data_IF_667260354677
#
_entry.id   IF_667260354677
#
_cell.length_a   1.000
_cell.length_b   1.000
_cell.length_c   1.000
_cell.angle_alpha   90.00
_cell.angle_beta   90.00
_cell.angle_gamma   90.00
#
_symmetry.space_group_name_H-M   'P 1'
#
loop_
_entity.id
_entity.type
_entity.pdbx_description
1 polymer ?
#
# COMPACT_ATOMS: atom_id res chain seq x y z
N UNK A 1 3.83 8.08 -9.54
CA UNK A 1 3.06 8.12 -8.41
C UNK A 1 3.07 6.17 -8.40
N UNK A 2 3.43 5.76 -7.17
CA UNK A 2 3.09 4.26 -6.93
C UNK A 2 1.91 4.00 -6.15
N UNK A 3 0.67 2.85 -6.59
CA UNK A 3 -0.24 2.57 -6.01
C UNK A 3 -0.44 1.28 -5.60
N UNK A 4 -0.81 1.35 -4.87
CA UNK A 4 -0.42 -0.40 -3.99
C UNK A 4 -2.08 -0.50 -3.65
N UNK A 5 -2.27 -1.59 -4.17
CA UNK A 5 -3.86 -2.21 -3.99
C UNK A 5 -3.70 -3.56 -3.24
N UNK A 6 -4.76 -3.66 -2.21
CA UNK A 6 -4.63 -4.96 -1.21
C UNK A 6 -5.90 -5.69 -1.72
N UNK A 7 -5.45 -6.01 -2.85
CA UNK A 7 -6.83 -7.42 -3.39
C UNK A 7 -7.51 -6.96 -4.34
N UNK A 8 -7.74 -8.37 -5.00
CA UNK A 8 -8.59 -8.04 -6.51
C UNK A 8 -10.00 -7.29 -6.86
N UNK A 9 -10.60 -6.66 -5.36
CA UNK A 9 -12.14 -5.69 -5.25
C UNK A 9 -11.04 -4.28 -5.47
N UNK A 10 -9.96 -3.95 -4.96
CA UNK A 10 -9.40 -2.11 -5.16
C UNK A 10 -8.74 -2.09 -6.38
N UNK A 11 -7.97 -3.35 -6.80
CA UNK A 11 -7.60 -3.32 -8.02
C UNK A 11 -8.76 -3.25 -9.19
N UNK A 12 -9.49 -4.39 -9.01
CA UNK A 12 -10.74 -3.62 -9.92
C UNK A 12 -11.30 -2.61 -10.25
N UNK A 13 -11.60 -1.43 -9.18
CA UNK A 13 -11.90 -0.44 -8.76
C UNK A 13 -11.15 1.11 -9.36
N UNK A 14 -10.20 0.19 -9.30
CA UNK A 14 -8.68 1.58 -9.53
C UNK A 14 -8.50 1.23 -11.27
N UNK A 15 -9.02 -0.10 -11.91
CA UNK A 15 -8.86 0.17 -13.32
C UNK A 15 -9.91 0.41 -13.98
N UNK A 16 -10.94 0.56 -13.18
CA UNK A 16 -12.40 1.46 -13.79
C UNK A 16 -11.88 3.06 -13.92
N UNK A 17 -11.38 3.17 -12.91
CA UNK A 17 -10.96 4.97 -12.85
C UNK A 17 -9.65 5.27 -13.46
N UNK A 18 -9.53 4.77 -14.94
CA UNK A 18 -7.83 4.44 -15.29
C UNK A 18 -6.71 4.57 -14.62
N UNK A 19 -6.53 4.29 -13.26
CA UNK A 19 -5.66 4.30 -11.94
C UNK A 19 -4.58 3.14 -12.34
N UNK A 20 -3.27 3.35 -12.56
CA UNK A 20 -2.58 2.24 -13.09
C UNK A 20 -2.00 1.74 -11.53
N UNK A 21 -2.07 0.35 -11.71
CA UNK A 21 -1.64 -0.54 -10.19
C UNK A 21 -0.40 -1.07 -10.19
N UNK A 22 0.36 -0.45 -9.27
CA UNK A 22 1.91 -0.52 -9.20
C UNK A 22 2.17 -2.10 -8.67
N UNK A 23 1.46 -2.17 -7.16
CA UNK A 23 1.83 -3.47 -6.68
C UNK A 23 0.37 -4.06 -6.40
N UNK A 24 0.46 -5.30 -6.06
CA UNK A 24 -1.21 -5.46 -5.59
C UNK A 24 -0.85 -6.68 -4.27
N UNK A 25 -1.39 -6.47 -3.50
CA UNK A 25 -1.25 -7.81 -2.23
C UNK A 25 -1.95 -8.72 -2.60
N UNK A 26 -1.03 -9.95 -2.75
CA UNK A 26 -2.39 -11.53 -3.28
C UNK A 26 -2.77 -11.88 -1.84
N UNK A 27 -3.51 -13.02 -2.55
CA UNK A 27 -4.46 -13.71 -0.85
C UNK A 27 -3.43 -14.51 0.11
N UNK A 28 -3.65 -14.10 1.54
CA UNK A 28 -4.97 -13.34 1.91
C UNK A 28 -5.27 -12.25 1.75
N UNK A 29 -4.65 -11.01 1.06
CA UNK A 29 -4.85 -9.65 1.46
C UNK A 29 -4.59 -8.89 2.72
N UNK A 30 -3.98 -9.36 2.78
CA UNK A 30 -3.80 -8.85 4.48
C UNK A 30 -2.97 -7.12 4.46
N UNK A 31 -2.57 -7.06 5.48
CA UNK A 31 -1.45 -5.49 5.75
C UNK A 31 0.15 -6.40 5.72
N UNK A 32 0.34 -8.16 5.86
CA UNK A 32 1.50 -8.36 5.43
C UNK A 32 1.93 -8.17 4.33
N UNK A 33 0.74 -8.97 3.37
CA UNK A 33 1.29 -8.62 2.22
C UNK A 33 1.04 -7.63 1.21
N UNK A 34 0.88 -6.66 1.70
CA UNK A 34 0.91 -5.38 1.00
C UNK A 34 2.47 -5.00 1.51
N UNK A 35 2.51 -4.98 2.70
CA UNK A 35 4.13 -4.85 2.86
C UNK A 35 5.56 -5.79 2.56
N UNK A 36 5.15 -6.65 1.96
CA UNK A 36 5.47 -8.35 0.97
C UNK A 36 5.73 -7.55 -0.88
N UNK A 37 4.20 -7.14 -0.91
CA UNK A 37 4.56 -6.34 -2.34
C UNK A 37 4.96 -5.11 -2.91
N UNK A 38 5.63 -4.28 -1.49
CA UNK A 38 6.22 -2.99 -1.35
C UNK A 38 7.75 -3.71 -1.93
N UNK A 39 8.17 -4.50 -0.71
CA UNK A 39 9.92 -4.67 -0.62
C UNK A 39 9.99 -5.92 -1.53
N UNK A 40 9.21 -6.48 -2.13
CA UNK A 40 9.90 -7.09 -3.34
C UNK A 40 10.47 -6.28 -4.78
N UNK A 41 9.44 -4.74 -4.57
CA UNK A 41 9.63 -3.81 -5.93
C UNK A 41 10.91 -3.17 -5.18
N UNK A 42 11.28 -3.22 -3.99
CA UNK A 42 12.27 -1.82 -3.41
C UNK A 42 13.12 -1.10 -4.23
N UNK A 43 13.86 -2.10 -4.81
CA UNK A 43 15.07 -1.48 -5.75
C UNK A 43 14.52 -0.37 -7.22
N UNK A 44 12.84 -0.58 -7.65
CA UNK A 44 12.28 0.63 -8.06
C UNK A 44 11.78 1.74 -7.49
N UNK A 45 11.31 1.30 -6.13
CA UNK A 45 11.08 2.29 -4.97
C UNK A 45 11.03 1.83 -3.74
N UNK A 46 12.14 2.17 -3.26
CA UNK A 46 12.29 1.99 -1.69
C UNK A 46 11.97 2.91 -0.69
N UNK A 47 11.16 2.60 0.32
CA UNK A 47 9.98 2.55 1.42
C UNK A 47 10.48 4.22 1.70
N UNK A 48 11.80 3.80 2.41
CA UNK A 48 12.89 4.59 3.37
C UNK A 48 13.05 6.21 3.19
N UNK A 49 12.24 7.12 3.76
CA UNK A 49 12.55 8.53 2.98
C UNK A 49 10.92 8.90 2.30
N UNK A 50 10.43 7.96 1.57
CA UNK A 50 8.78 8.12 0.74
C UNK A 50 7.42 8.59 1.93
N UNK A 51 6.86 9.56 1.13
CA UNK A 51 5.82 9.35 1.86
C UNK A 51 4.75 9.02 1.53
N UNK A 52 3.42 8.30 2.16
CA UNK A 52 3.01 7.55 1.46
C UNK A 52 1.46 7.72 2.36
N UNK A 53 0.67 8.00 1.25
CA UNK A 53 -1.05 7.97 1.90
C UNK A 53 -1.35 6.60 1.69
N UNK A 54 -2.55 6.63 2.73
CA UNK A 54 -3.20 5.19 3.43
C UNK A 54 -4.38 5.84 3.21
N UNK A 55 -5.41 5.33 2.14
CA UNK A 55 -6.86 5.48 1.92
C UNK A 55 -7.31 4.17 3.10
N UNK A 56 -7.69 4.96 4.27
CA UNK A 56 -8.66 4.01 5.02
C UNK A 56 -10.04 4.24 5.12
N UNK A 57 -10.96 3.28 5.23
CA UNK A 57 -12.06 3.01 5.32
C UNK A 57 -12.52 2.54 6.82
N UNK A 58 -13.57 2.99 7.84
CA UNK A 58 -13.66 2.59 8.91
C UNK A 58 -12.42 2.80 9.91
N UNK A 59 -12.21 1.76 10.47
CA UNK A 59 -11.09 1.40 11.46
C UNK A 59 -9.37 1.54 10.58
N UNK A 60 -8.66 2.05 11.40
CA UNK A 60 -7.43 2.59 11.29
C UNK A 60 -6.77 1.22 11.08
N UNK A 61 -5.73 0.98 10.19
CA UNK A 61 -4.96 -0.06 10.41
C UNK A 61 -3.51 0.16 10.80
N UNK A 62 -3.46 -0.14 12.33
CA UNK A 62 -2.21 0.80 13.30
C UNK A 62 -1.15 -0.36 12.61
N UNK A 63 -1.44 -1.49 12.50
CA UNK A 63 -0.32 -2.46 12.28
C UNK A 63 0.41 -2.02 10.65
N UNK A 64 -0.27 -1.99 9.99
CA UNK A 64 0.20 -1.24 8.64
C UNK A 64 0.82 -0.32 8.68
N UNK A 65 0.53 0.80 9.37
CA UNK A 65 1.18 2.36 9.63
C UNK A 65 2.23 2.31 10.28
N UNK A 66 2.30 0.86 11.69
CA UNK A 66 3.62 1.14 11.80
C UNK A 66 4.65 0.50 11.60
N UNK A 67 4.39 -0.80 10.57
CA UNK A 67 4.71 -1.69 9.74
C UNK A 67 5.35 -0.29 8.57
N UNK A 68 4.81 0.29 7.88
CA UNK A 68 5.58 1.34 6.99
C UNK A 68 6.45 2.23 7.50
N UNK A 69 6.83 2.85 8.93
CA UNK A 69 6.88 3.82 9.80
C UNK A 69 8.14 3.02 9.91
N UNK A 70 8.33 2.28 10.58
CA UNK A 70 9.87 1.19 10.68
C UNK A 70 10.33 1.09 9.49
N UNK A 71 9.81 0.92 8.78
CA UNK A 71 11.00 1.11 7.41
C UNK A 71 10.96 2.51 6.61
N UNK A 72 10.73 3.21 7.62
CA UNK A 72 11.35 4.98 7.51
C UNK A 72 10.46 5.64 6.62
N UNK A 73 9.17 5.19 6.25
CA UNK A 73 8.04 6.29 5.17
C UNK A 73 7.25 6.76 5.98
N UNK A 74 7.19 8.28 5.66
CA UNK A 74 6.42 9.14 6.80
C UNK A 74 4.76 8.75 6.00
N UNK A 75 3.69 8.69 6.98
CA UNK A 75 2.32 8.07 6.89
C UNK A 75 1.17 9.59 6.79
N UNK A 76 0.11 9.37 5.74
CA UNK A 76 -0.51 10.16 5.97
C UNK A 76 -1.73 9.23 5.95
N UNK A 77 -2.59 8.64 6.47
CA UNK A 77 -3.97 8.42 6.98
C UNK A 77 -4.85 8.81 5.99
N UNK A 78 -5.71 9.36 5.13
CA UNK A 78 -6.72 9.74 4.56
C UNK A 78 -8.08 8.87 4.30
N UNK A 79 -8.97 9.42 5.46
CA UNK A 79 -10.19 8.82 5.22
C UNK A 79 -11.01 9.59 3.83
#
# INVERSE_FOLDING_TARGET
>A
MRVVARGPKPVAALREIGVPVWADAPEPNTWREVIAAIEARAAEWPLAGQRVAIQEYGVSNVELIEALRERGAAITAVR
#
